data_IF_054331562646
#
_entry.id   IF_054331562646
#
_cell.length_a   1.000
_cell.length_b   1.000
_cell.length_c   1.000
_cell.angle_alpha   90.00
_cell.angle_beta   90.00
_cell.angle_gamma   90.00
#
_symmetry.space_group_name_H-M   'P 1'
#
loop_
_entity.id
_entity.type
_entity.pdbx_description
1 polymer ?
#
# COMPACT_ATOMS: atom_id res chain seq x y z
N UNK A 1 -2.32 7.56 1.53
CA UNK A 1 -3.47 6.89 1.32
C UNK A 1 -3.96 5.90 2.57
N UNK A 2 -2.59 5.73 3.05
CA UNK A 2 -2.84 4.68 3.94
C UNK A 2 -3.31 4.99 5.35
N UNK A 3 -3.44 6.71 5.47
CA UNK A 3 -4.04 7.25 6.61
C UNK A 3 -6.11 7.07 6.52
N UNK A 4 -6.18 7.92 5.05
CA UNK A 4 -7.08 8.14 4.46
C UNK A 4 -7.87 6.98 4.32
N UNK A 5 -7.65 6.10 3.81
CA UNK A 5 -8.53 4.21 4.14
C UNK A 5 -8.84 4.03 5.51
N UNK A 6 -7.34 4.24 6.16
CA UNK A 6 -7.90 3.72 7.53
C UNK A 6 -8.63 4.20 8.43
N UNK A 7 -9.02 5.72 8.40
CA UNK A 7 -10.05 6.01 9.37
C UNK A 7 -11.61 5.86 9.24
N UNK A 8 -11.98 5.10 7.70
CA UNK A 8 -13.42 4.48 7.88
C UNK A 8 -13.39 3.49 8.14
N UNK A 9 -12.01 2.74 7.50
CA UNK A 9 -12.11 1.12 7.87
C UNK A 9 -11.69 0.78 9.45
N UNK A 10 -11.45 1.65 10.18
CA UNK A 10 -10.63 1.11 11.28
C UNK A 10 -11.98 0.90 12.42
N UNK A 11 -12.82 1.53 11.73
CA UNK A 11 -14.31 1.84 12.54
C UNK A 11 -15.15 0.23 12.62
N UNK A 12 -14.80 -0.21 11.45
CA UNK A 12 -15.25 -1.24 11.45
C UNK A 12 -14.75 -2.33 12.10
N UNK A 13 -15.77 -3.20 12.53
CA UNK A 13 -15.52 -4.60 13.35
C UNK A 13 -15.24 -5.81 12.54
N UNK A 14 -14.75 -6.86 13.13
CA UNK A 14 -14.82 -8.28 12.29
C UNK A 14 -14.96 -8.31 11.24
N UNK A 15 -15.34 -9.34 10.29
CA UNK A 15 -15.53 -9.81 9.17
C UNK A 15 -16.12 -8.66 8.33
N UNK A 16 -16.81 -7.70 8.69
CA UNK A 16 -17.19 -6.26 7.80
C UNK A 16 -15.81 -5.60 7.50
N UNK A 17 -14.51 -5.23 8.51
CA UNK A 17 -13.12 -4.54 8.13
C UNK A 17 -12.45 -5.83 6.89
N UNK A 18 -12.82 -6.92 6.74
CA UNK A 18 -12.04 -7.46 5.46
C UNK A 18 -13.04 -7.18 4.40
N UNK A 19 -14.04 -7.21 4.20
CA UNK A 19 -14.75 -7.29 2.97
C UNK A 19 -14.55 -5.51 2.48
N UNK A 20 -14.69 -4.74 3.44
CA UNK A 20 -14.49 -3.29 2.86
C UNK A 20 -12.92 -3.03 2.54
N UNK A 21 -11.68 -3.59 3.31
CA UNK A 21 -10.41 -3.90 2.76
C UNK A 21 -10.18 -4.43 1.29
N UNK A 22 -11.37 -5.44 1.31
CA UNK A 22 -11.04 -6.27 -0.35
C UNK A 22 -11.71 -5.17 -0.81
N UNK A 23 -12.76 -4.52 -0.99
CA UNK A 23 -13.63 -3.67 -1.56
C UNK A 23 -13.07 -2.34 -2.31
N UNK A 24 -12.42 -2.03 -1.36
CA UNK A 24 -11.20 -0.89 -1.69
C UNK A 24 -10.12 -0.99 -2.51
N UNK A 25 -9.49 -1.98 -1.87
CA UNK A 25 -8.51 -2.84 -2.96
C UNK A 25 -8.76 -2.65 -4.75
N UNK A 26 -10.07 -3.24 -5.17
CA UNK A 26 -10.62 -3.35 -6.16
C UNK A 26 -10.98 -1.77 -6.62
N UNK A 27 -11.95 -1.54 -5.86
CA UNK A 27 -11.86 0.41 -6.18
C UNK A 27 -10.58 0.81 -6.64
N UNK A 28 -9.31 0.90 -6.38
CA UNK A 28 -8.52 1.76 -6.41
C UNK A 28 -7.61 1.39 -7.50
N UNK A 29 -7.63 -0.40 -8.20
CA UNK A 29 -7.38 -1.05 -8.97
C UNK A 29 -7.92 -0.55 -10.34
N UNK A 30 -9.60 -0.72 -9.83
CA UNK A 30 -10.06 -0.39 -11.32
C UNK A 30 -10.02 1.15 -11.45
N UNK A 31 -9.88 2.19 -10.15
CA UNK A 31 -9.77 3.68 -10.61
C UNK A 31 -8.80 3.92 -11.54
N UNK A 32 -7.16 3.29 -11.29
CA UNK A 32 -5.84 3.49 -11.84
C UNK A 32 -6.01 3.19 -13.47
N UNK A 33 -7.07 2.06 -13.58
CA UNK A 33 -6.56 1.50 -14.78
C UNK A 33 -7.64 2.16 -16.00
N UNK A 34 -8.94 3.10 -15.24
CA UNK A 34 -9.43 4.42 -15.72
C UNK A 34 -8.65 5.59 -15.83
N UNK A 35 -7.54 5.64 -15.08
CA UNK A 35 -6.78 7.00 -14.94
C UNK A 35 -5.78 7.21 -15.74
N UNK A 36 -6.08 8.69 -16.39
CA UNK A 36 -4.94 8.72 -17.63
C UNK A 36 -4.08 9.93 -16.65
N UNK A 37 -2.92 10.06 -16.41
CA UNK A 37 -2.47 11.15 -15.87
C UNK A 37 -0.93 10.82 -16.70
N UNK A 38 -0.47 12.38 -16.97
CA UNK A 38 0.79 12.92 -17.46
C UNK A 38 1.26 14.44 -16.91
N UNK A 39 2.09 14.43 -17.22
CA UNK A 39 2.96 15.42 -16.75
C UNK A 39 3.74 16.52 -17.58
N UNK A 40 3.61 17.58 -17.93
CA UNK A 40 4.17 18.64 -19.14
C UNK A 40 4.46 19.92 -18.22
N UNK A 41 5.38 20.66 -19.00
CA UNK A 41 5.93 21.84 -18.04
C UNK A 41 4.46 23.33 -17.62
N UNK A 42 3.82 22.67 -18.06
CA UNK A 42 2.58 23.36 -17.35
C UNK A 42 1.97 22.32 -16.10
N UNK A 43 2.52 21.52 -15.61
CA UNK A 43 1.58 20.97 -14.38
C UNK A 43 1.64 19.55 -14.66
N UNK A 44 0.64 18.88 -13.58
CA UNK A 44 0.00 17.51 -14.33
C UNK A 44 -1.55 18.05 -14.70
N UNK A 45 -1.56 16.74 -15.84
CA UNK A 45 -3.20 16.61 -16.12
C UNK A 45 -3.35 15.32 -16.37
N UNK A 46 -4.77 15.61 -15.91
CA UNK A 46 -5.61 14.13 -15.59
C UNK A 46 -6.40 14.17 -16.07
N UNK A 47 -7.07 12.74 -16.82
CA UNK A 47 -7.70 12.51 -17.83
C UNK A 47 -8.64 11.31 -17.64
N UNK A 48 -9.93 10.84 -17.75
CA UNK A 48 -10.62 9.64 -17.18
C UNK A 48 -10.69 8.78 -18.99
N UNK A 49 -10.82 9.80 -19.91
CA UNK A 49 -11.05 9.65 -21.21
C UNK A 49 -10.05 8.55 -22.03
N UNK A 50 -8.80 8.95 -22.50
CA UNK A 50 -7.69 8.93 -23.50
C UNK A 50 -6.72 9.74 -23.11
N UNK A 51 -5.44 9.79 -23.83
CA UNK A 51 -4.03 10.29 -23.27
C UNK A 51 -4.31 11.46 -24.23
N UNK A 52 -5.02 11.20 -25.43
CA UNK A 52 -4.97 12.98 -26.59
C UNK A 52 -5.91 13.81 -25.64
N UNK A 53 -6.85 13.12 -24.71
CA UNK A 53 -7.67 14.27 -23.82
C UNK A 53 -7.09 15.22 -22.72
N UNK A 54 -5.77 14.68 -22.50
CA UNK A 54 -4.98 15.44 -21.63
C UNK A 54 -4.04 16.72 -21.95
N UNK A 55 -4.55 16.97 -23.20
CA UNK A 55 -4.21 18.56 -23.99
C UNK A 55 -2.58 18.51 -23.27
N UNK A 56 -1.91 17.84 -23.34
CA UNK A 56 -0.21 18.06 -23.32
C UNK A 56 0.23 18.80 -24.53
N UNK A 57 1.44 19.48 -24.50
CA UNK A 57 2.33 20.03 -24.69
C UNK A 57 3.26 18.48 -25.90
N UNK A 58 4.30 19.29 -26.78
CA UNK A 58 4.56 18.37 -27.66
C UNK A 58 5.79 17.92 -26.69
N UNK A 59 5.95 17.93 -25.72
CA UNK A 59 6.95 17.48 -24.19
C UNK A 59 6.27 16.88 -23.22
N UNK A 60 5.05 16.42 -23.37
CA UNK A 60 4.37 16.15 -22.28
C UNK A 60 4.64 14.23 -21.89
N UNK A 61 5.14 14.08 -20.87
CA UNK A 61 4.91 12.73 -20.54
C UNK A 61 4.01 11.96 -19.97
N UNK A 62 3.31 11.09 -20.24
CA UNK A 62 2.65 10.36 -19.80
C UNK A 62 2.62 9.11 -19.01
N UNK A 63 2.70 9.49 -17.60
CA UNK A 63 3.08 8.77 -16.51
C UNK A 63 2.29 7.04 -16.27
N UNK A 64 0.91 7.48 -16.24
CA UNK A 64 -0.50 6.52 -16.24
C UNK A 64 -1.18 6.46 -17.30
N UNK A 65 -1.55 5.49 -17.98
CA UNK A 65 -1.84 5.02 -19.27
C UNK A 65 -2.95 4.27 -19.36
N UNK A 66 -4.13 4.50 -17.99
CA UNK A 66 -4.73 3.90 -18.09
C UNK A 66 -4.47 2.41 -17.98
N UNK A 67 -5.15 1.46 -18.28
CA UNK A 67 -5.15 -0.45 -18.89
C UNK A 67 -3.61 -0.47 -18.58
N UNK A 68 -3.17 0.15 -19.24
CA UNK A 68 -1.91 -0.18 -20.12
C UNK A 68 -0.29 -0.02 -18.59
N UNK A 69 -1.61 0.67 -17.46
CA UNK A 69 -0.72 1.12 -16.61
C UNK A 69 0.83 2.03 -16.51
N UNK A 70 1.58 1.93 -15.77
CA UNK A 70 2.94 2.63 -15.93
C UNK A 70 4.20 1.77 -16.97
N UNK A 71 4.35 2.42 -18.12
CA UNK A 71 5.65 2.11 -18.92
C UNK A 71 6.65 2.93 -18.86
N UNK A 72 7.72 2.20 -19.84
CA UNK A 72 9.22 2.79 -19.90
C UNK A 72 9.60 3.17 -18.40
N UNK A 73 9.32 2.42 -17.18
CA UNK A 73 10.01 2.40 -15.83
C UNK A 73 11.60 2.08 -16.32
N UNK A 74 12.57 2.99 -16.08
CA UNK A 74 13.90 2.48 -15.70
C UNK A 74 14.14 1.14 -14.53
N UNK A 75 15.00 -0.04 -15.41
CA UNK A 75 14.90 -1.10 -14.35
C UNK A 75 15.87 -0.52 -13.44
N UNK A 76 15.36 -0.30 -12.24
CA UNK A 76 16.57 0.36 -11.14
C UNK A 76 16.48 -0.96 -9.70
N UNK A 77 15.82 -1.56 -10.01
CA UNK A 77 15.50 -2.60 -8.58
C UNK A 77 16.51 -3.49 -8.96
N UNK A 78 18.05 -3.50 -8.33
CA UNK A 78 19.00 -4.61 -8.33
C UNK A 78 18.22 -5.45 -7.01
N UNK A 79 18.95 -6.53 -6.81
CA UNK A 79 19.10 -7.21 -6.09
C UNK A 79 19.97 -6.55 -4.50
N UNK A 80 20.39 -6.27 -4.91
CA UNK A 80 21.25 -5.01 -3.67
C UNK A 80 20.55 -4.19 -3.10
N UNK A 81 19.90 -3.59 -3.75
CA UNK A 81 18.61 -2.56 -3.08
C UNK A 81 17.57 -3.11 -3.07
N UNK A 82 17.41 -4.32 -3.20
CA UNK A 82 16.33 -5.27 -2.81
C UNK A 82 16.60 -5.41 -1.33
N UNK A 83 17.61 -6.11 -1.20
CA UNK A 83 18.49 -6.73 0.40
C UNK A 83 18.40 -5.54 1.36
N UNK A 84 18.86 -4.43 1.16
CA UNK A 84 19.05 -3.03 1.78
C UNK A 84 17.71 -2.52 2.26
N UNK A 85 16.90 -2.58 1.51
CA UNK A 85 15.36 -2.39 1.86
C UNK A 85 14.57 -3.31 3.20
N UNK A 86 14.92 -4.86 2.38
CA UNK A 86 14.74 -5.65 3.84
C UNK A 86 15.48 -5.33 4.75
N UNK A 87 16.58 -5.22 5.01
CA UNK A 87 16.87 -5.00 6.14
C UNK A 87 16.63 -3.78 6.81
N UNK A 88 16.13 -2.83 6.33
CA UNK A 88 15.59 -1.46 6.51
C UNK A 88 14.30 -1.47 7.06
N UNK A 89 13.72 -2.70 6.47
CA UNK A 89 12.34 -2.70 6.88
C UNK A 89 12.35 -3.80 8.01
N UNK A 90 13.61 -4.29 8.37
CA UNK A 90 13.40 -5.43 9.36
C UNK A 90 13.43 -5.04 10.81
N UNK A 91 14.73 -3.38 10.37
CA UNK A 91 15.06 -2.77 11.56
C UNK A 91 14.21 -1.44 11.97
N UNK A 92 13.53 -1.48 10.82
CA UNK A 92 12.20 -0.40 11.46
C UNK A 92 11.19 -1.45 12.30
N UNK A 93 11.02 -2.26 11.87
CA UNK A 93 10.01 -3.28 12.48
C UNK A 93 10.38 -3.73 14.07
N UNK A 94 11.59 -4.68 14.22
CA UNK A 94 11.98 -4.42 15.60
C UNK A 94 11.96 -3.80 16.39
N UNK A 95 12.82 -2.37 16.28
CA UNK A 95 12.67 -1.16 16.70
C UNK A 95 11.39 -0.68 17.10
N UNK A 96 10.38 -0.48 16.18
CA UNK A 96 8.15 -0.65 16.63
C UNK A 96 7.92 -1.81 17.64
N UNK A 97 8.63 -2.95 17.28
CA UNK A 97 8.15 -3.74 18.25
C UNK A 97 8.61 -3.78 19.73
N UNK A 98 9.84 -3.37 20.17
CA UNK A 98 10.31 -2.69 20.90
C UNK A 98 10.61 -1.47 21.75
N UNK A 99 9.06 -0.55 20.98
CA UNK A 99 9.24 0.95 21.19
C UNK A 99 8.22 0.49 22.08
N UNK A 100 7.69 1.65 23.34
CA UNK A 100 6.67 1.76 23.95
C UNK A 100 4.98 1.90 23.09
N UNK A 101 5.43 2.17 21.74
CA UNK A 101 4.02 2.56 20.80
C UNK A 101 3.77 0.63 20.20
N UNK A 102 5.19 0.08 20.29
CA UNK A 102 4.82 -1.33 19.88
C UNK A 102 4.38 -2.03 20.81
N UNK A 103 4.91 -2.04 22.23
CA UNK A 103 3.73 -2.47 23.02
C UNK A 103 2.70 -2.01 23.59
N UNK A 104 1.90 -0.70 23.33
CA UNK A 104 0.87 -0.52 22.93
C UNK A 104 -0.30 -1.19 21.96
N UNK A 105 0.42 -1.51 21.28
CA UNK A 105 0.09 -2.19 19.91
C UNK A 105 -0.02 -3.50 20.30
N UNK A 106 0.40 -4.49 20.61
CA UNK A 106 0.26 -5.87 21.24
C UNK A 106 -0.50 -5.92 22.14
N UNK A 107 -0.76 -5.12 23.37
CA UNK A 107 -1.35 -4.75 24.13
C UNK A 107 -3.36 -5.17 23.76
N UNK A 108 -3.11 -4.18 22.88
CA UNK A 108 -4.57 -3.97 22.05
C UNK A 108 -4.96 -5.27 21.57
N UNK A 109 -4.02 -5.61 20.83
CA UNK A 109 -3.55 -7.24 20.21
C UNK A 109 -4.11 -8.11 21.60
N UNK A 110 -3.79 -8.27 22.27
CA UNK A 110 -3.76 -9.48 23.81
C UNK A 110 -5.15 -9.52 23.93
N UNK A 111 -5.25 -8.26 24.30
CA UNK A 111 -6.49 -7.82 25.37
C UNK A 111 -7.46 -6.18 24.90
N UNK A 112 -8.45 -6.24 24.44
CA UNK A 112 -8.87 -5.04 24.13
C UNK A 112 -9.36 -3.79 24.62
N UNK A 113 -9.93 -4.65 25.70
CA UNK A 113 -11.17 -4.15 26.66
C UNK A 113 -9.87 -3.51 27.84
N UNK A 114 -9.10 -4.51 28.24
CA UNK A 114 -7.81 -4.05 29.19
C UNK A 114 -7.04 -2.91 29.04
N UNK A 115 -6.65 -3.37 27.41
CA UNK A 115 -5.90 -1.94 27.14
C UNK A 115 -6.52 -0.71 27.30
N UNK A 116 -8.15 -0.60 26.95
CA UNK A 116 -8.81 0.50 27.18
C UNK A 116 -8.76 1.08 28.64
N UNK A 117 -8.68 0.14 29.40
CA UNK A 117 -9.18 0.79 31.13
C UNK A 117 -7.72 0.96 31.05
N UNK A 118 -6.82 0.96 30.87
CA UNK A 118 -5.31 1.69 31.46
C UNK A 118 -5.08 2.67 30.55
N UNK A 119 -6.15 3.24 29.94
CA UNK A 119 -6.48 4.60 29.14
C UNK A 119 -5.00 4.56 27.48
N UNK A 120 -5.32 3.40 26.83
CA UNK A 120 -4.52 3.52 25.88
C UNK A 120 -5.66 3.51 24.55
N UNK A 121 -5.40 4.73 23.74
CA UNK A 121 -6.51 4.94 22.55
C UNK A 121 -6.33 4.04 21.63
N UNK A 122 -7.12 3.12 21.34
CA UNK A 122 -7.15 2.00 20.47
C UNK A 122 -7.22 2.27 19.34
N UNK A 123 -8.33 3.34 19.12
CA UNK A 123 -7.96 4.21 17.43
C UNK A 123 -6.85 4.92 17.10
N UNK A 124 -5.66 5.47 17.55
CA UNK A 124 -4.83 6.67 17.36
C UNK A 124 -3.97 5.16 17.19
N UNK A 125 -3.48 3.91 17.88
CA UNK A 125 -2.37 3.16 18.01
C UNK A 125 -2.89 2.04 16.72
N UNK A 126 -3.82 1.44 16.67
CA UNK A 126 -4.01 0.83 15.11
C UNK A 126 -4.39 1.59 13.75
N UNK A 127 -4.52 2.89 14.15
CA UNK A 127 -4.24 3.98 12.92
C UNK A 127 -2.64 3.67 12.27
N UNK A 128 -2.08 4.41 13.86
CA UNK A 128 -0.75 4.21 13.32
C UNK A 128 0.52 3.14 12.55
N UNK A 129 0.04 1.79 13.52
CA UNK A 129 0.16 0.79 12.67
C UNK A 129 0.05 0.56 11.28
N UNK A 130 -1.41 0.79 11.26
CA UNK A 130 -1.74 0.70 9.80
C UNK A 130 -1.16 1.55 8.57
N UNK A 131 -0.75 3.29 9.20
CA UNK A 131 -0.05 3.74 8.19
C UNK A 131 1.27 3.52 7.88
N UNK A 132 2.22 2.48 9.22
CA UNK A 132 3.48 2.60 8.99
C UNK A 132 3.41 1.23 8.24
N UNK A 133 2.42 0.29 8.10
CA UNK A 133 2.34 -0.70 7.35
C UNK A 133 2.20 -0.51 5.99
N UNK A 134 0.92 0.61 5.98
CA UNK A 134 1.09 1.05 4.45
C UNK A 134 2.35 2.23 3.86
N UNK A 135 3.16 2.40 4.68
CA UNK A 135 4.43 2.97 4.04
C UNK A 135 5.65 2.18 3.38
N UNK A 136 5.56 1.04 3.89
CA UNK A 136 6.07 0.01 3.93
C UNK A 136 5.93 -0.71 2.59
N UNK A 137 4.70 -0.87 2.54
CA UNK A 137 4.01 -1.69 1.21
C UNK A 137 4.02 -0.49 -0.12
N UNK A 138 4.36 0.87 0.65
CA UNK A 138 4.49 1.54 -0.56
C UNK A 138 6.17 1.70 -1.00
N UNK A 139 6.58 1.28 -0.64
CA UNK A 139 8.07 1.04 -0.46
C UNK A 139 8.33 0.02 -1.44
N UNK A 140 7.70 -1.36 -1.45
CA UNK A 140 7.84 -2.44 -1.77
C UNK A 140 6.82 -2.60 -3.17
N UNK A 141 5.99 -1.90 -3.44
CA UNK A 141 5.37 -1.07 -4.68
C UNK A 141 6.29 -0.45 -5.72
N UNK A 142 7.21 0.55 -5.10
CA UNK A 142 8.18 1.29 -5.90
C UNK A 142 9.24 0.00 -6.15
N UNK A 143 9.58 -1.11 -5.30
CA UNK A 143 10.63 -1.05 -5.89
C UNK A 143 10.28 -2.59 -7.22
N UNK A 144 8.95 -3.35 -6.97
CA UNK A 144 8.21 -3.99 -7.74
C UNK A 144 7.78 -3.37 -9.28
N UNK A 145 7.29 -2.08 -9.18
CA UNK A 145 7.59 -1.24 -10.38
C UNK A 145 8.63 -0.91 -10.87
N UNK A 146 10.05 -0.53 -10.14
CA UNK A 146 11.28 -0.85 -10.45
C UNK A 146 12.05 -1.79 -11.32
N UNK A 147 11.17 -3.13 -10.98
CA UNK A 147 12.06 -4.37 -11.51
C UNK A 147 10.93 -4.79 -12.94
N UNK A 148 9.78 -4.60 -12.83
CA UNK A 148 8.65 -4.69 -14.33
C UNK A 148 9.07 -3.47 -15.49
N UNK A 149 9.35 -3.36 -16.33
CA UNK A 149 9.75 -2.27 -17.55
C UNK A 149 8.21 -1.55 -17.42
N UNK A 150 7.29 -2.51 -17.32
CA UNK A 150 5.54 -2.24 -17.45
C UNK A 150 4.76 -2.78 -16.66
N UNK A 151 3.94 -1.71 -15.82
CA UNK A 151 3.47 -2.32 -14.83
C UNK A 151 1.73 -2.38 -14.57
N UNK A 152 0.84 -3.06 -15.09
CA UNK A 152 -0.64 -2.69 -15.70
C UNK A 152 -1.44 -3.20 -14.60
N UNK A 153 -2.33 -2.36 -13.89
CA UNK A 153 -3.12 -2.87 -12.46
C UNK A 153 -4.31 -3.95 -13.40
N UNK A 154 -3.27 -4.97 -13.52
CA UNK A 154 -4.27 -6.24 -14.19
C UNK A 154 -4.42 -6.99 -12.60
N UNK A 155 -5.71 -7.77 -12.92
CA UNK A 155 -6.56 -8.92 -11.67
C UNK A 155 -5.17 -10.07 -11.37
N UNK A 156 -4.76 -10.38 -12.35
CA UNK A 156 -3.10 -11.23 -12.21
C UNK A 156 -1.96 -10.34 -11.24
N UNK A 157 -2.29 -9.16 -11.50
CA UNK A 157 -0.83 -8.55 -10.64
C UNK A 157 -1.41 -7.98 -9.52
N UNK A 158 -2.43 -7.44 -9.41
CA UNK A 158 -2.95 -6.78 -8.28
C UNK A 158 -4.29 -6.78 -7.92
N UNK A 159 -4.62 -8.46 -8.15
CA UNK A 159 -6.57 -8.86 -7.74
C UNK A 159 -6.22 -9.04 -6.40
N UNK A 160 -7.51 -9.58 -6.01
CA UNK A 160 -7.70 -10.10 -4.62
C UNK A 160 -6.60 -11.23 -4.32
N UNK A 161 -6.43 -12.09 -5.13
CA UNK A 161 -5.94 -13.60 -5.59
C UNK A 161 -4.40 -13.41 -4.45
N UNK A 162 -3.99 -12.07 -5.94
CA UNK A 162 -2.87 -11.95 -4.87
C UNK A 162 -2.57 -11.41 -3.37
N UNK A 163 -3.52 -10.54 -3.07
CA UNK A 163 -3.73 -10.50 -1.69
C UNK A 163 -3.72 -11.58 -0.66
N UNK A 164 -4.69 -12.71 -1.16
CA UNK A 164 -4.77 -13.68 -0.44
C UNK A 164 -3.30 -14.67 -0.20
N UNK A 165 -2.54 -14.65 -1.21
CA UNK A 165 -2.26 -15.31 -1.38
C UNK A 165 -0.38 -15.11 -0.35
N UNK A 166 -0.45 -12.95 -0.54
CA UNK A 166 0.40 -12.81 0.64
C UNK A 166 -0.06 -12.83 2.28
N UNK A 167 -1.33 -13.31 2.13
CA UNK A 167 -1.76 -13.51 3.92
C UNK A 167 -1.41 -14.74 4.07
N UNK A 168 -1.76 -16.00 2.85
CA UNK A 168 -1.44 -17.50 3.20
C UNK A 168 0.45 -17.34 3.35
N UNK A 169 1.20 -16.82 2.96
CA UNK A 169 2.57 -16.40 3.28
C UNK A 169 2.90 -15.81 4.53
N UNK A 170 1.96 -14.99 5.13
CA UNK A 170 2.13 -14.31 6.33
C UNK A 170 2.00 -15.19 7.24
N UNK A 171 0.58 -16.12 6.87
CA UNK A 171 -0.17 -17.34 8.25
C UNK A 171 0.82 -18.32 8.04
N UNK A 172 1.15 -18.79 7.14
CA UNK A 172 2.28 -19.80 7.38
C UNK A 172 3.79 -19.79 7.48
N UNK A 173 4.49 -18.56 7.52
CA UNK A 173 5.57 -17.88 8.55
C UNK A 173 5.39 -17.90 10.03
N UNK A 174 3.79 -17.81 10.24
CA UNK A 174 3.47 -17.58 11.91
C UNK A 174 3.00 -16.08 12.29
N UNK A 175 2.02 -16.13 12.35
CA UNK A 175 1.49 -14.99 12.86
C UNK A 175 2.28 -14.15 14.53
N UNK A 176 3.15 -13.67 14.18
CA UNK A 176 3.56 -13.01 15.86
C UNK A 176 5.27 -13.91 16.43
N UNK A 177 5.71 -14.46 15.57
CA UNK A 177 7.07 -15.04 15.73
C UNK A 177 8.08 -14.48 14.91
N UNK A 178 8.68 -13.57 15.25
CA UNK A 178 9.78 -12.80 14.95
C UNK A 178 10.60 -12.42 15.24
#
# INVERSE_FOLDING_TARGET
FGILIGIPVLRLRGDYLAIVTLAFGEIIKNLINVLYVGMDSNGFHFSIKDTTSLGMGADGVVIIKGAQGITGTPKAATFTVGIILVLITLFIVLNLINSRTGRAIMSIRDNRIAAESVGINITKYKLMAFAISAALAGVAGVLYAHNLSSLAATPKNFGYNMSIMILVFVVLGGLGNI
#
